data_IF_833741982393
#
_entry.id   IF_833741982393
#
_cell.length_a   1.000
_cell.length_b   1.000
_cell.length_c   1.000
_cell.angle_alpha   90.00
_cell.angle_beta   90.00
_cell.angle_gamma   90.00
#
_symmetry.space_group_name_H-M   'P 1'
#
loop_
_entity.id
_entity.type
_entity.pdbx_description
1 polymer ?
#
# COMPACT_ATOMS: atom_id res chain seq x y z
N UNK A 1 12.38 -4.99 -15.31
CA UNK A 1 12.15 -3.95 -15.78
C UNK A 1 12.85 -2.81 -16.44
N UNK A 2 12.63 -2.00 -17.86
CA UNK A 2 13.19 -1.32 -17.87
C UNK A 2 12.49 -0.03 -17.93
N UNK A 3 12.92 1.19 -17.50
CA UNK A 3 11.83 2.60 -17.61
C UNK A 3 10.96 2.28 -19.02
N UNK A 4 11.93 2.05 -20.08
CA UNK A 4 10.79 2.42 -21.18
C UNK A 4 9.55 1.02 -21.52
N UNK A 5 9.65 0.06 -20.82
CA UNK A 5 8.90 -0.64 -20.46
C UNK A 5 7.58 -0.96 -19.14
N UNK A 6 8.25 0.13 -18.64
CA UNK A 6 7.71 0.43 -17.37
C UNK A 6 6.32 1.59 -17.94
N UNK A 7 7.06 2.08 -18.40
CA UNK A 7 5.99 3.55 -19.30
C UNK A 7 5.23 2.51 -20.40
N UNK A 8 5.45 1.70 -21.06
CA UNK A 8 4.74 0.78 -21.69
C UNK A 8 3.67 0.21 -21.28
N UNK A 9 3.63 0.22 -20.12
CA UNK A 9 2.75 -0.92 -19.16
C UNK A 9 2.09 0.07 -18.36
N UNK A 10 2.60 0.65 -18.08
CA UNK A 10 1.41 2.06 -17.45
C UNK A 10 0.55 2.76 -18.17
N UNK A 11 1.11 3.01 -19.58
CA UNK A 11 -0.05 3.27 -20.49
C UNK A 11 -0.92 2.31 -20.93
N UNK A 12 -0.71 0.90 -21.30
CA UNK A 12 -1.77 -0.33 -21.36
C UNK A 12 -2.91 -0.20 -19.93
N UNK A 13 -2.72 0.55 -18.73
CA UNK A 13 -3.47 1.06 -17.58
C UNK A 13 -4.06 2.54 -17.58
N UNK A 14 -4.18 2.95 -18.81
CA UNK A 14 -4.53 4.41 -18.46
C UNK A 14 -3.61 5.29 -17.89
N UNK A 15 -2.30 5.20 -17.55
CA UNK A 15 -1.51 6.17 -16.63
C UNK A 15 -0.47 6.26 -17.59
N UNK A 16 -0.85 7.89 -17.50
CA UNK A 16 0.58 8.97 -18.27
C UNK A 16 2.10 8.72 -17.08
N UNK A 17 2.77 8.45 -17.21
CA UNK A 17 3.83 8.46 -17.08
C UNK A 17 5.15 9.59 -17.97
N UNK A 18 5.24 10.85 -17.07
CA UNK A 18 6.45 11.75 -17.52
C UNK A 18 7.71 11.13 -17.38
N UNK A 19 8.31 12.08 -17.79
CA UNK A 19 10.16 12.35 -17.99
C UNK A 19 10.39 12.42 -16.18
N UNK A 20 9.60 13.18 -15.59
CA UNK A 20 9.70 13.93 -13.94
C UNK A 20 9.63 12.96 -13.39
N UNK A 21 8.50 11.81 -14.21
CA UNK A 21 8.19 10.45 -12.53
C UNK A 21 8.91 9.41 -12.93
N UNK A 22 9.85 9.30 -14.03
CA UNK A 22 10.79 8.71 -14.25
C UNK A 22 12.21 8.97 -13.67
N UNK A 23 12.47 10.32 -13.41
CA UNK A 23 13.66 10.76 -13.19
C UNK A 23 13.20 10.40 -11.27
N UNK A 24 12.61 10.86 -10.68
CA UNK A 24 11.71 10.69 -9.49
C UNK A 24 12.00 8.99 -9.22
N UNK A 25 11.59 7.84 -10.09
CA UNK A 25 11.42 6.90 -9.72
C UNK A 25 13.05 5.93 -9.55
N UNK A 26 13.87 6.73 -10.58
CA UNK A 26 15.51 6.35 -10.69
C UNK A 26 16.36 6.86 -9.72
N UNK A 27 15.45 7.92 -9.47
CA UNK A 27 16.37 8.78 -7.59
C UNK A 27 15.95 7.50 -6.34
N UNK A 28 14.38 7.25 -6.50
CA UNK A 28 13.79 6.21 -5.81
C UNK A 28 14.82 4.86 -5.37
N UNK A 29 14.72 4.65 -6.45
CA UNK A 29 15.74 3.10 -6.96
C UNK A 29 17.11 3.52 -6.44
N UNK A 30 17.83 4.46 -6.58
CA UNK A 30 19.46 4.93 -5.94
C UNK A 30 19.29 4.81 -4.42
N UNK A 31 18.63 5.62 -4.22
CA UNK A 31 18.54 5.93 -2.70
C UNK A 31 17.81 4.85 -2.01
N UNK A 32 16.92 3.39 -2.46
CA UNK A 32 16.80 2.15 -1.20
C UNK A 32 17.91 1.44 -2.33
N UNK A 33 18.72 1.13 -3.15
CA UNK A 33 20.07 0.61 -2.41
C UNK A 33 21.19 0.82 -1.68
N UNK A 34 21.19 2.46 -2.08
CA UNK A 34 22.32 2.90 -1.08
C UNK A 34 21.62 2.42 0.58
N UNK A 35 20.64 2.71 0.69
CA UNK A 35 19.65 2.55 2.37
C UNK A 35 19.49 1.21 2.61
N UNK A 36 19.63 0.15 1.65
CA UNK A 36 19.68 -1.47 1.47
C UNK A 36 20.94 -1.77 1.86
N UNK A 37 21.80 -1.47 1.53
CA UNK A 37 23.28 -1.57 1.93
C UNK A 37 23.81 -1.64 3.30
N UNK A 38 22.84 -0.64 4.48
CA UNK A 38 22.77 0.05 5.64
C UNK A 38 21.75 -0.99 6.45
N UNK A 39 20.84 -1.05 6.11
CA UNK A 39 19.82 -1.38 6.90
C UNK A 39 18.60 -2.46 6.33
N UNK A 40 18.99 -2.97 5.27
CA UNK A 40 18.11 -4.20 4.74
C UNK A 40 16.53 -4.27 4.68
N UNK A 41 16.32 -2.92 4.00
CA UNK A 41 14.78 -2.37 4.08
C UNK A 41 14.26 -3.41 2.58
N UNK A 42 14.73 -4.44 2.10
CA UNK A 42 14.53 -5.20 0.82
C UNK A 42 15.27 -6.33 0.61
N UNK A 43 14.98 -7.50 -0.20
CA UNK A 43 15.80 -8.58 -0.69
C UNK A 43 15.71 -7.69 -2.12
N UNK A 44 15.27 -6.93 -2.78
CA UNK A 44 15.65 -6.32 -4.28
C UNK A 44 15.62 -4.87 -4.30
N UNK A 45 17.14 -4.96 -4.99
CA UNK A 45 17.82 -3.48 -5.14
C UNK A 45 18.26 -3.47 -6.04
N UNK A 46 18.23 -4.31 -7.30
CA UNK A 46 18.24 -4.15 -8.09
C UNK A 46 18.20 -3.48 -9.58
N UNK A 47 18.22 -2.72 -10.04
CA UNK A 47 17.13 -0.79 -10.37
C UNK A 47 16.55 -2.19 -11.51
N UNK A 48 16.70 -2.89 -12.36
CA UNK A 48 15.27 -3.65 -13.14
C UNK A 48 14.18 -4.66 -12.40
N UNK A 49 15.13 -4.69 -11.33
CA UNK A 49 14.10 -6.02 -10.58
C UNK A 49 13.30 -5.16 -9.43
N UNK A 50 13.73 -3.81 -8.83
CA UNK A 50 13.12 -2.72 -8.34
C UNK A 50 11.67 -2.26 -8.95
N UNK A 51 12.17 -1.97 -10.39
CA UNK A 51 10.80 -1.79 -11.71
C UNK A 51 10.02 -2.34 -11.74
N UNK A 52 10.25 -3.91 -11.70
CA UNK A 52 9.32 -4.93 -12.20
C UNK A 52 8.34 -5.26 -10.45
N UNK A 53 8.95 -5.52 -9.62
CA UNK A 53 8.75 -6.02 -8.37
C UNK A 53 8.37 -5.17 -6.97
N UNK A 54 8.73 -3.87 -7.32
CA UNK A 54 8.22 -2.83 -6.37
C UNK A 54 7.39 -1.73 -7.28
N UNK A 55 8.04 -0.92 -8.44
CA UNK A 55 7.05 0.14 -9.14
C UNK A 55 6.02 -0.27 -9.40
N UNK A 56 6.40 -1.48 -10.56
CA UNK A 56 4.83 -2.11 -11.40
C UNK A 56 4.17 -2.74 -10.51
N UNK A 57 4.79 -3.71 -10.01
CA UNK A 57 3.51 -4.16 -8.55
C UNK A 57 2.69 -3.14 -7.92
N UNK A 58 3.73 -1.84 -7.62
CA UNK A 58 2.48 -0.92 -6.60
C UNK A 58 1.68 -0.28 -7.64
N UNK A 59 1.88 -0.15 -9.12
CA UNK A 59 0.68 1.06 -9.58
C UNK A 59 -0.08 -0.32 -10.25
N UNK A 60 -0.61 -1.57 -9.71
CA UNK A 60 -1.48 -2.79 -10.50
C UNK A 60 -2.77 -2.32 -10.14
N UNK A 61 -2.77 -1.54 -8.87
CA UNK A 61 -4.16 -1.67 -8.06
C UNK A 61 -4.47 0.40 -9.30
N UNK A 62 -3.62 0.78 -9.21
CA UNK A 62 -4.36 2.27 -9.34
C UNK A 62 -5.46 1.88 -10.62
N UNK A 63 -6.31 2.72 -10.21
CA UNK A 63 -7.09 3.14 -11.03
C UNK A 63 -7.51 4.57 -10.76
N UNK A 64 -9.23 4.75 -11.24
CA UNK A 64 -9.61 5.87 -11.38
C UNK A 64 -10.98 5.99 -10.00
N UNK A 65 -11.07 5.07 -8.98
CA UNK A 65 -11.57 4.87 -8.15
C UNK A 65 -10.59 5.31 -6.74
N UNK A 66 -9.09 5.06 -7.27
CA UNK A 66 -8.33 5.68 -6.21
C UNK A 66 -8.50 7.27 -5.92
N UNK A 67 -8.74 7.68 -5.04
CA UNK A 67 -8.79 9.18 -4.91
C UNK A 67 -9.05 10.01 -3.51
N UNK A 68 -8.79 11.26 -3.64
CA UNK A 68 -8.51 11.77 -1.82
C UNK A 68 -7.26 11.44 -1.00
N UNK A 69 -7.91 11.09 0.15
CA UNK A 69 -7.01 10.66 1.07
C UNK A 69 -6.88 9.10 1.07
N UNK A 70 -5.55 8.97 1.24
CA UNK A 70 -4.63 7.56 1.13
C UNK A 70 -4.11 7.33 2.51
N UNK A 71 -4.39 6.01 2.74
CA UNK A 71 -3.62 5.20 3.70
C UNK A 71 -2.56 4.44 3.17
N UNK A 72 -1.26 3.94 3.57
CA UNK A 72 -0.47 2.95 3.41
C UNK A 72 -0.01 2.25 4.52
N UNK A 73 -0.65 1.20 4.95
CA UNK A 73 -0.47 0.87 6.44
C UNK A 73 0.66 -0.22 6.50
N UNK A 74 1.75 -0.22 7.07
CA UNK A 74 3.06 -1.01 7.40
C UNK A 74 3.69 -0.81 6.28
N UNK A 75 4.04 0.69 5.44
CA UNK A 75 4.62 1.21 4.20
C UNK A 75 5.78 0.53 3.79
N UNK A 76 6.66 0.31 4.99
CA UNK A 76 8.24 -0.15 5.02
C UNK A 76 8.85 0.52 4.35
N UNK A 77 9.79 0.39 3.18
CA UNK A 77 10.47 1.24 2.49
C UNK A 77 9.51 2.39 1.00
N UNK A 78 8.21 2.12 1.62
CA UNK A 78 7.11 3.50 0.85
C UNK A 78 6.37 2.74 -0.17
N UNK A 79 5.95 1.18 -0.18
CA UNK A 79 5.30 0.44 -1.16
C UNK A 79 4.20 0.06 -0.61
N UNK A 80 3.04 0.44 -1.51
CA UNK A 80 2.83 0.99 -2.42
C UNK A 80 2.48 2.61 -2.20
N UNK A 81 2.48 2.95 -1.71
CA UNK A 81 2.25 4.80 -1.05
C UNK A 81 3.36 5.81 -1.71
N UNK A 82 3.96 5.82 -1.57
CA UNK A 82 5.43 6.23 -2.00
C UNK A 82 5.33 6.21 -4.14
N UNK A 83 5.16 5.39 -4.65
CA UNK A 83 5.14 5.19 -6.42
C UNK A 83 4.20 5.82 -6.62
N UNK A 84 2.29 5.41 -5.57
CA UNK A 84 1.17 5.88 -5.64
C UNK A 84 1.25 7.68 -6.02
N UNK A 85 2.17 8.26 -5.15
CA UNK A 85 2.34 9.74 -5.00
C UNK A 85 2.86 9.81 -6.28
N UNK A 86 3.65 9.63 -6.72
CA UNK A 86 5.22 9.91 -7.33
C UNK A 86 3.86 9.88 -9.24
N UNK A 87 3.24 8.72 -9.17
CA UNK A 87 2.16 9.17 -10.39
C UNK A 87 0.78 9.39 -9.97
N UNK A 88 0.21 9.68 -9.07
CA UNK A 88 -1.09 10.75 -8.89
C UNK A 88 -0.78 11.36 -8.08
N UNK A 89 -0.10 12.19 -8.53
CA UNK A 89 0.16 13.76 -7.73
C UNK A 89 -1.11 14.29 -7.12
N UNK A 90 -1.99 13.90 -7.33
CA UNK A 90 -3.49 15.11 -6.45
C UNK A 90 -3.72 13.96 -5.06
N UNK A 91 -3.16 13.18 -5.03
CA UNK A 91 -3.42 12.03 -3.67
C UNK A 91 -2.87 12.69 -2.69
N UNK A 92 -3.28 12.73 -1.36
CA UNK A 92 -3.02 13.04 0.03
C UNK A 92 -2.72 11.99 0.71
N UNK A 93 -1.61 11.31 0.58
CA UNK A 93 -0.75 10.30 1.23
C UNK A 93 -0.53 10.36 2.55
N UNK A 94 -0.78 9.05 3.28
CA UNK A 94 0.08 8.71 5.04
C UNK A 94 0.42 7.57 5.09
N UNK A 95 1.90 7.39 5.39
CA UNK A 95 2.78 6.70 5.15
C UNK A 95 2.45 6.10 6.62
N UNK A 96 1.90 4.86 7.18
CA UNK A 96 1.97 4.43 8.95
C UNK A 96 2.88 3.24 8.65
N UNK A 97 4.17 3.88 9.48
CA UNK A 97 5.26 2.52 9.94
C UNK A 97 5.84 3.23 10.86
N UNK A 98 5.85 1.92 11.57
CA UNK A 98 6.05 1.73 13.33
C UNK A 98 7.74 1.62 13.40
N UNK A 99 8.44 1.20 12.33
CA UNK A 99 10.14 1.09 12.58
C UNK A 99 10.48 2.72 12.16
N UNK A 100 10.92 3.03 13.27
CA UNK A 100 11.93 4.85 13.00
C UNK A 100 12.44 5.00 11.72
N UNK A 101 14.18 3.62 11.78
CA UNK A 101 14.48 3.59 10.72
C UNK A 101 13.99 3.39 9.16
N UNK A 102 13.31 3.03 9.07
CA UNK A 102 12.06 3.23 8.08
C UNK A 102 11.97 4.77 7.62
N UNK A 103 10.92 5.12 8.68
CA UNK A 103 10.81 6.96 8.67
C UNK A 103 12.06 7.36 7.99
N UNK A 104 12.96 7.24 8.67
CA UNK A 104 14.18 7.76 8.30
C UNK A 104 14.25 8.06 6.51
N UNK A 105 14.55 6.66 6.11
CA UNK A 105 14.75 6.76 4.82
C UNK A 105 13.36 7.22 3.96
N UNK A 106 12.26 7.03 4.56
CA UNK A 106 11.01 7.72 3.43
C UNK A 106 11.39 9.47 3.76
N UNK A 107 11.92 9.79 4.51
CA UNK A 107 11.89 11.48 4.90
C UNK A 107 13.12 11.61 3.94
N UNK A 108 14.18 11.02 4.21
CA UNK A 108 14.67 11.05 2.87
C UNK A 108 14.25 11.39 1.64
N UNK A 109 13.39 10.04 1.05
CA UNK A 109 13.04 9.70 -0.32
C UNK A 109 11.84 10.74 -0.74
N UNK A 110 10.80 11.46 0.50
CA UNK A 110 10.05 12.33 0.29
C UNK A 110 10.97 13.54 -0.03
N UNK A 111 11.80 14.06 0.63
CA UNK A 111 13.05 15.68 0.44
C UNK A 111 13.62 15.46 -0.67
N UNK A 112 13.80 14.19 -0.92
CA UNK A 112 14.85 14.32 -2.71
C UNK A 112 14.07 13.92 -3.72
N UNK A 113 13.06 13.45 -3.80
CA UNK A 113 11.69 13.30 -4.77
C UNK A 113 10.98 14.79 -4.89
N UNK A 114 11.20 15.70 -3.46
CA UNK A 114 9.89 16.91 -3.77
C UNK A 114 8.79 16.88 -3.85
N UNK A 115 8.24 15.34 -3.07
CA UNK A 115 6.61 15.11 -3.05
C UNK A 115 6.34 15.77 -2.13
N UNK A 116 5.23 16.72 -2.37
CA UNK A 116 4.45 17.45 -1.22
C UNK A 116 2.77 16.13 -0.88
N UNK A 117 2.18 16.81 -0.12
CA UNK A 117 0.71 15.97 0.26
C UNK A 117 1.29 15.06 0.57
N UNK A 118 2.31 14.30 0.81
CA UNK A 118 2.37 13.10 1.89
C UNK A 118 3.28 12.77 3.06
N UNK A 119 2.79 12.66 3.81
CA UNK A 119 3.43 12.56 5.50
C UNK A 119 3.34 11.27 5.85
N UNK A 120 4.48 11.47 6.97
CA UNK A 120 5.11 10.30 7.61
C UNK A 120 4.91 9.97 8.91
N UNK A 121 3.73 8.91 9.49
CA UNK A 121 3.30 8.24 10.82
C UNK A 121 4.35 7.32 11.67
N UNK A 122 4.92 7.58 12.28
CA UNK A 122 5.94 6.52 12.67
C UNK A 122 5.29 6.23 14.11
N UNK A 123 3.63 5.36 13.63
CA UNK A 123 3.38 4.75 14.45
C UNK A 123 2.55 3.46 14.53
N UNK A 124 2.29 2.47 14.85
CA UNK A 124 1.19 1.27 14.64
C UNK A 124 0.27 1.89 13.88
N UNK A 125 -0.36 0.72 13.22
CA UNK A 125 -1.61 0.88 12.94
C UNK A 125 -3.01 1.61 13.58
N UNK A 126 -2.99 0.23 14.60
CA UNK A 126 -3.82 0.32 16.43
C UNK A 126 -3.98 1.82 16.64
N UNK A 127 -2.63 2.30 16.98
CA UNK A 127 -2.32 3.45 17.65
C UNK A 127 -2.92 4.62 16.70
N UNK A 128 -2.63 4.81 15.52
CA UNK A 128 -3.04 5.64 14.35
C UNK A 128 -4.85 5.75 14.05
N UNK A 129 -4.94 4.75 14.43
CA UNK A 129 -6.89 4.49 14.70
C UNK A 129 -7.35 5.52 15.31
N UNK A 130 -6.68 6.06 16.32
CA UNK A 130 -7.38 6.62 17.79
C UNK A 130 -7.05 8.16 17.28
N UNK A 131 -6.39 8.74 16.25
CA UNK A 131 -6.65 9.98 15.91
C UNK A 131 -7.18 10.42 14.52
N UNK A 132 -7.43 9.10 13.95
CA UNK A 132 -7.48 9.28 12.49
C UNK A 132 -9.00 7.76 12.03
N UNK A 133 -9.32 7.42 13.05
CA UNK A 133 -10.34 6.81 12.41
C UNK A 133 -11.57 7.14 11.77
N UNK A 134 -11.86 5.91 10.57
CA UNK A 134 -12.61 6.77 9.29
C UNK A 134 -12.65 7.75 8.43
N UNK A 135 -11.31 8.03 8.57
CA UNK A 135 -10.61 9.16 8.08
C UNK A 135 -10.25 9.02 6.27
N UNK A 136 -9.76 7.70 5.88
CA UNK A 136 -9.26 7.38 4.68
C UNK A 136 -10.19 7.39 3.44
N UNK A 137 -10.33 7.81 2.35
CA UNK A 137 -10.55 7.55 1.43
C UNK A 137 -10.44 6.36 1.03
N UNK A 138 -8.78 5.78 1.09
CA UNK A 138 -8.70 4.53 0.46
C UNK A 138 -7.57 3.70 1.64
N UNK A 139 -7.53 2.85 2.10
CA UNK A 139 -6.28 2.29 2.58
C UNK A 139 -6.16 1.46 1.90
N UNK A 140 -4.19 1.25 1.88
CA UNK A 140 -4.20 0.34 1.22
C UNK A 140 -2.58 -0.57 2.40
N UNK A 141 -2.34 -1.90 1.80
CA UNK A 141 -1.14 -2.10 2.50
C UNK A 141 -0.95 -3.77 1.52
N UNK A 142 0.41 -4.01 1.44
CA UNK A 142 1.51 -4.78 0.69
C UNK A 142 2.56 -5.31 1.97
N UNK A 143 1.96 -6.53 1.58
CA UNK A 143 3.26 -7.72 2.57
C UNK A 143 3.16 -7.62 3.95
N UNK A 144 2.46 -6.68 4.24
CA UNK A 144 2.18 -6.73 6.00
C UNK A 144 2.20 -8.00 6.86
N UNK A 145 1.06 -8.84 6.24
CA UNK A 145 -0.06 -9.90 7.05
C UNK A 145 -0.71 -11.17 6.37
N UNK A 146 -1.32 -11.90 6.61
CA UNK A 146 -2.49 -12.31 6.31
C UNK A 146 -3.47 -11.91 6.35
N UNK A 147 -4.67 -11.76 5.39
CA UNK A 147 -5.66 -10.89 5.08
C UNK A 147 -6.62 -10.70 6.62
N UNK A 148 -6.96 -11.66 7.73
CA UNK A 148 -8.00 -11.95 8.99
C UNK A 148 -7.34 -10.71 9.59
N UNK A 149 -5.70 -10.76 10.04
CA UNK A 149 -4.88 -9.77 10.32
C UNK A 149 -5.06 -8.43 10.01
N UNK A 150 -4.68 -8.22 8.83
CA UNK A 150 -4.35 -7.05 8.11
C UNK A 150 -5.68 -6.31 7.88
N UNK A 151 -7.28 -6.84 7.66
CA UNK A 151 -8.64 -5.92 7.90
C UNK A 151 -8.86 -5.44 9.13
N UNK A 152 -8.26 -5.94 10.45
CA UNK A 152 -8.38 -5.67 11.24
C UNK A 152 -7.37 -3.90 11.62
N UNK A 153 -6.20 -3.89 11.08
CA UNK A 153 -5.18 -2.92 11.11
C UNK A 153 -5.94 -1.94 10.38
N UNK A 154 -6.58 -1.98 8.67
CA UNK A 154 -6.99 -1.14 8.01
C UNK A 154 -8.23 -1.10 8.03
N UNK A 155 -9.04 -1.65 8.15
CA UNK A 155 -10.63 -1.15 7.53
C UNK A 155 -11.24 0.09 8.85
N UNK A 156 -10.61 0.17 10.28
CA UNK A 156 -11.17 1.20 10.98
C UNK A 156 -10.43 2.27 10.78
N UNK A 157 -9.48 2.37 9.42
CA UNK A 157 -9.04 3.46 8.87
C UNK A 157 -9.98 4.29 7.98
N UNK A 158 -10.68 2.84 7.23
CA UNK A 158 -11.39 3.21 5.83
C UNK A 158 -12.81 4.35 6.44
N UNK A 159 -13.20 5.55 5.92
CA UNK A 159 -14.40 6.38 6.08
C UNK A 159 -15.46 5.65 5.27
N UNK A 160 -16.37 5.16 5.99
CA UNK A 160 -18.06 4.76 5.14
C UNK A 160 -18.21 5.35 3.87
N UNK A 161 -18.20 3.90 2.62
CA UNK A 161 -18.17 4.82 1.74
C UNK A 161 -17.00 4.26 1.08
N UNK A 162 -15.69 4.51 1.57
CA UNK A 162 -14.08 4.52 1.52
C UNK A 162 -13.76 3.01 0.77
N UNK A 163 -12.76 2.43 0.70
CA UNK A 163 -12.41 1.25 0.16
C UNK A 163 -11.01 1.13 0.94
N UNK A 164 -10.98 -0.40 1.31
CA UNK A 164 -9.82 -1.40 1.96
C UNK A 164 -9.37 -1.84 0.15
N UNK A 165 -8.09 -1.15 -0.22
CA UNK A 165 -7.26 -1.92 -1.39
C UNK A 165 -6.19 -3.04 -1.21
N UNK A 166 -6.44 -4.37 -1.39
CA UNK A 166 -4.64 -5.18 -1.11
C UNK A 166 -4.72 -5.88 -2.13
N UNK A 167 -3.31 -5.54 -2.25
CA UNK A 167 -2.11 -6.82 -3.45
C UNK A 167 -2.11 -8.30 -2.49
N UNK A 168 -2.17 -9.46 -3.44
CA UNK A 168 -2.26 -10.32 -3.30
C UNK A 168 -1.45 -11.42 -3.78
N UNK A 169 -0.39 -12.43 -3.64
CA UNK A 169 -0.22 -13.74 -4.51
C UNK A 169 -0.93 -14.76 -5.00
N UNK A 170 -0.44 -15.79 -5.23
CA UNK A 170 -1.58 -16.95 -5.63
C UNK A 170 -2.70 -17.47 -4.47
N UNK A 171 -2.38 -16.91 -3.36
CA UNK A 171 -3.34 -17.58 -2.49
C UNK A 171 -4.21 -16.35 -1.75
N UNK A 172 -4.24 -15.41 -2.75
CA UNK A 172 -5.49 -14.22 -2.31
C UNK A 172 -7.01 -14.87 -1.84
N UNK A 173 -7.83 -16.03 -3.28
CA UNK A 173 -8.80 -16.37 -2.66
C UNK A 173 -8.57 -17.09 -1.22
N UNK A 174 -7.87 -17.87 -1.05
CA UNK A 174 -7.97 -18.89 0.68
C UNK A 174 -8.25 -17.72 1.38
N UNK A 175 -7.22 -16.45 1.47
CA UNK A 175 -7.06 -15.39 2.64
C UNK A 175 -8.14 -14.74 2.56
N UNK A 176 -8.93 -14.48 1.31
CA UNK A 176 -10.61 -13.91 1.31
C UNK A 176 -11.37 -14.85 2.27
N UNK A 177 -11.99 -15.98 1.29
CA UNK A 177 -12.16 -17.05 2.28
C UNK A 177 -12.39 -16.92 3.96
N UNK A 178 -10.88 -17.16 4.32
CA UNK A 178 -10.58 -16.86 5.85
C UNK A 178 -11.28 -15.68 6.95
N UNK A 179 -11.21 -14.30 6.15
CA UNK A 179 -11.25 -13.49 6.24
C UNK A 179 -12.75 -12.83 6.54
N UNK A 180 -13.73 -13.07 5.88
CA UNK A 180 -14.98 -13.17 5.29
C UNK A 180 -15.65 -12.77 6.73
N UNK A 181 -15.38 -13.43 7.63
CA UNK A 181 -16.01 -13.06 9.03
C UNK A 181 -15.14 -11.87 9.58
N UNK A 182 -14.04 -11.47 9.69
CA UNK A 182 -13.52 -10.66 10.00
C UNK A 182 -13.82 -8.97 8.83
N UNK A 183 -14.35 -9.33 7.42
CA UNK A 183 -14.55 -8.50 7.00
C UNK A 183 -15.70 -7.75 7.21
N UNK A 184 -16.89 -9.13 7.31
CA UNK A 184 -18.26 -8.55 7.89
C UNK A 184 -18.29 -7.49 9.40
N UNK A 185 -17.76 -8.31 10.04
CA UNK A 185 -17.62 -7.33 11.20
C UNK A 185 -16.80 -5.87 11.35
N UNK A 186 -16.24 -5.96 10.55
CA UNK A 186 -15.17 -4.94 10.11
C UNK A 186 -16.64 -3.92 9.12
N UNK A 187 -16.93 -4.12 9.21
CA UNK A 187 -18.26 -3.32 8.93
C UNK A 187 -17.65 -2.90 6.74
N UNK A 188 -17.00 -4.37 6.13
CA UNK A 188 -16.27 -3.98 4.99
C UNK A 188 -17.18 -5.29 4.03
N UNK A 189 -17.32 -4.85 2.60
CA UNK A 189 -17.87 -6.08 1.68
C UNK A 189 -17.14 -6.44 0.24
N UNK A 190 -16.82 -7.59 0.17
CA UNK A 190 -15.69 -7.57 -1.37
C UNK A 190 -16.91 -6.79 -2.22
N UNK A 191 -16.09 -5.95 -2.92
CA UNK A 191 -16.41 -4.90 -3.79
C UNK A 191 -15.87 -5.52 -5.00
N UNK A 192 -14.69 -5.96 -5.77
CA UNK A 192 -14.29 -5.87 -6.85
C UNK A 192 -13.11 -6.92 -6.40
N UNK A 193 -12.64 -8.03 -7.78
CA UNK A 193 -11.57 -8.82 -7.59
C UNK A 193 -10.92 -8.68 -9.25
N UNK A 194 -9.35 -8.47 -9.00
CA UNK A 194 -8.87 -8.46 -10.16
C UNK A 194 -7.99 -9.46 -9.88
N UNK A 195 -7.52 -10.45 -10.94
CA UNK A 195 -6.57 -11.03 -11.50
C UNK A 195 -5.57 -10.45 -12.59
N UNK A 196 -4.40 -10.35 -12.46
CA UNK A 196 -3.20 -9.75 -12.87
C UNK A 196 -1.96 -10.17 -12.65
N UNK A 197 -1.00 -10.02 -13.33
CA UNK A 197 0.30 -10.48 -13.31
C UNK A 197 1.26 -9.46 -13.40
N UNK A 198 2.38 -9.60 -12.77
CA UNK A 198 3.64 -9.17 -13.35
C UNK A 198 4.01 -9.28 -14.84
N UNK A 199 4.81 -8.75 -15.26
CA UNK A 199 5.76 -9.12 -16.72
C UNK A 199 6.24 -10.78 -16.82
N UNK A 200 6.86 -10.93 -15.64
CA UNK A 200 7.52 -11.93 -15.24
C UNK A 200 6.77 -12.89 -15.52
N UNK A 201 5.84 -13.07 -15.37
CA UNK A 201 4.13 -14.08 -15.48
C UNK A 201 3.82 -14.35 -13.58
N UNK A 202 5.04 -13.34 -12.76
CA UNK A 202 4.20 -13.81 -11.62
C UNK A 202 2.61 -13.27 -10.94
N UNK A 203 1.47 -14.17 -10.52
CA UNK A 203 0.56 -13.82 -10.30
C UNK A 203 0.29 -12.68 -9.60
N UNK A 204 -0.82 -11.71 -9.91
CA UNK A 204 -1.37 -10.91 -8.35
C UNK A 204 -2.76 -11.08 -8.64
N UNK A 205 -3.16 -11.11 -7.21
CA UNK A 205 -5.02 -11.00 -6.84
C UNK A 205 -4.93 -9.54 -6.30
N UNK A 206 -5.85 -8.54 -7.12
CA UNK A 206 -6.29 -6.66 -6.17
C UNK A 206 -7.76 -7.42 -5.26
N UNK A 207 -7.77 -6.98 -4.32
CA UNK A 207 -8.94 -6.83 -3.88
C UNK A 207 -9.31 -5.39 -3.63
N UNK A 208 -10.51 -4.97 -3.39
CA UNK A 208 -10.98 -4.11 -3.36
C UNK A 208 -12.30 -4.26 -2.14
N UNK A 209 -11.94 -4.17 -1.00
CA UNK A 209 -13.04 -3.89 -0.10
C UNK A 209 -14.12 -2.57 0.10
N UNK A 210 -15.64 -2.53 -0.10
CA UNK A 210 -16.18 -1.42 0.01
C UNK A 210 -16.45 -1.23 1.83
N UNK A 211 -16.26 -0.24 2.24
CA UNK A 211 -16.80 0.01 3.31
C UNK A 211 -18.08 0.45 3.53
N UNK A 212 -18.84 -0.35 4.15
CA UNK A 212 -20.65 0.16 3.66
C UNK A 212 -21.31 0.00 5.41
N UNK A 213 -20.23 -0.16 6.66
CA UNK A 213 -21.05 0.31 7.85
C UNK A 213 -19.65 1.07 8.70
N UNK A 214 -19.60 1.33 9.88
CA UNK A 214 -19.04 1.99 10.48
C UNK A 214 -18.19 0.71 11.11
N UNK A 215 -16.91 0.57 11.67
CA UNK A 215 -16.50 -0.40 12.34
C UNK A 215 -16.75 -0.32 14.09
N UNK A 216 -17.37 -1.27 14.72
CA UNK A 216 -17.34 -1.43 16.07
C UNK A 216 -15.87 -0.75 16.67
N UNK A 217 -16.26 0.00 17.79
CA UNK A 217 -15.63 0.46 18.58
C UNK A 217 -14.77 -0.56 19.28
N UNK A 218 -15.01 -1.49 19.17
CA UNK A 218 -13.71 -2.54 20.15
C UNK A 218 -12.97 -2.66 19.04
N UNK A 219 -13.13 -2.25 18.00
CA UNK A 219 -11.76 -2.63 17.30
C UNK A 219 -10.99 -1.55 17.04
N UNK A 220 -10.18 -1.52 15.71
CA UNK A 220 -9.18 -2.45 16.10
C UNK A 220 -8.49 -2.88 17.56
N UNK A 221 -7.98 -4.49 17.72
CA UNK A 221 -7.80 -4.45 19.37
C UNK A 221 -6.43 -4.28 19.40
N UNK A 222 -5.23 -4.63 20.38
CA UNK A 222 -4.01 -4.03 20.62
C UNK A 222 -3.39 -5.35 19.39
N UNK A 223 -2.41 -5.09 19.21
CA UNK A 223 -1.53 -5.87 17.92
C UNK A 223 -1.19 -7.45 18.37
N UNK A 224 -0.80 -7.47 19.64
CA UNK A 224 -0.41 -8.74 20.44
C UNK A 224 -1.83 -9.67 19.99
N UNK A 225 -3.32 -9.09 20.65
CA UNK A 225 -4.34 -9.85 21.13
C UNK A 225 -4.49 -10.26 18.97
N UNK A 226 -4.64 -9.14 18.26
CA UNK A 226 -5.31 -9.17 16.82
C UNK A 226 -4.28 -10.40 16.33
N UNK A 227 -2.63 -10.45 16.34
CA UNK A 227 -1.76 -11.48 16.16
C UNK A 227 -1.97 -13.04 16.58
N UNK A 228 -2.45 -13.10 18.14
CA UNK A 228 -2.80 -14.25 18.65
C UNK A 228 -3.91 -14.88 18.55
N UNK A 229 -5.25 -13.89 18.06
CA UNK A 229 -6.28 -14.58 17.31
C UNK A 229 -6.89 -13.79 16.59
N UNK A 230 -6.60 -13.45 15.82
CA UNK A 230 -7.19 -13.29 14.66
C UNK A 230 -9.09 -13.32 14.19
N UNK A 231 -9.58 -12.32 13.70
CA UNK A 231 -10.77 -12.31 13.39
C UNK A 231 -11.09 -13.11 12.58
#
# INVERSE_FOLDING_TARGET
MTPDKFIEECKKRNLVISEEMITQLDTYAKLLKEWNSKMNLTAIDEREEVYEKHFFDSILPLNDSIQGKVADVGTGAGFPGVVWKIVRKDLEVSLIEPTGKRCKFLEEVISQLHLSNIKIYNKRSEEHVKEHREEYDVVTARAVANLRVLSELCCPLVKVGGSFVTMKGSRGDEEVLEAKHAISVLGMQLDQREETALTNGDPREIFTFKKVEKTPSAYPRNYGQIKKKPL
#
